data_IF_328436214288
#
_entry.id   IF_328436214288
#
_cell.length_a   1.000
_cell.length_b   1.000
_cell.length_c   1.000
_cell.angle_alpha   90.00
_cell.angle_beta   90.00
_cell.angle_gamma   90.00
#
_symmetry.space_group_name_H-M   'P 1'
#
loop_
_entity.id
_entity.type
_entity.pdbx_description
1 polymer ?
#
# COMPACT_ATOMS: atom_id res chain seq x y z
N UNK A 1 -7.42 -46.34 25.34
CA UNK A 1 -6.03 -46.50 25.23
C UNK A 1 -5.21 -45.61 24.75
N UNK A 2 -4.03 -44.95 25.58
CA UNK A 2 -3.59 -44.18 26.02
C UNK A 2 -2.52 -43.34 24.70
N UNK A 3 -2.28 -44.28 23.73
CA UNK A 3 -1.53 -43.44 22.83
C UNK A 3 -2.90 -42.40 22.13
N UNK A 4 -4.04 -42.99 21.81
CA UNK A 4 -4.69 -42.20 21.19
C UNK A 4 -5.00 -40.68 22.22
N UNK A 5 -5.18 -40.97 23.67
CA UNK A 5 -5.05 -39.27 24.21
C UNK A 5 -4.08 -38.44 23.77
N UNK A 6 -2.93 -39.38 23.69
CA UNK A 6 -1.52 -38.39 23.33
C UNK A 6 -1.62 -37.57 22.04
N UNK A 7 -2.40 -38.80 21.00
CA UNK A 7 -2.41 -38.19 19.42
C UNK A 7 -3.56 -36.80 19.50
N UNK A 8 -4.59 -36.76 20.68
CA UNK A 8 -5.22 -35.49 20.80
C UNK A 8 -4.84 -34.43 21.59
N UNK A 9 -4.14 -34.82 22.28
CA UNK A 9 -3.38 -34.06 22.97
C UNK A 9 -2.15 -32.79 21.92
N UNK A 10 -1.54 -34.03 21.10
CA UNK A 10 -0.70 -33.55 20.48
C UNK A 10 -1.38 -32.63 19.00
N UNK A 11 -2.73 -32.79 18.43
CA UNK A 11 -3.49 -32.38 17.80
C UNK A 11 -3.77 -30.77 18.31
N UNK A 12 -4.48 -30.67 19.47
CA UNK A 12 -4.70 -29.29 20.38
C UNK A 12 -3.74 -28.29 20.15
N UNK A 13 -2.27 -29.19 20.66
CA UNK A 13 -1.37 -27.90 20.73
C UNK A 13 -1.07 -26.98 19.38
N UNK A 14 -0.81 -27.77 18.38
CA UNK A 14 -0.58 -28.11 17.01
C UNK A 14 -1.49 -26.68 16.44
N UNK A 15 -2.72 -27.02 17.20
CA UNK A 15 -4.32 -26.22 16.15
C UNK A 15 -3.72 -24.80 17.01
N UNK A 16 -3.67 -24.90 18.53
CA UNK A 16 -3.88 -23.86 19.10
C UNK A 16 -2.65 -22.71 18.90
N UNK A 17 -1.02 -23.55 18.55
CA UNK A 17 0.00 -22.81 17.96
C UNK A 17 0.38 -22.31 16.56
N UNK A 18 -1.16 -22.68 16.12
CA UNK A 18 -1.45 -22.41 14.39
C UNK A 18 -2.59 -21.49 14.42
N UNK A 19 -3.55 -21.55 15.29
CA UNK A 19 -4.17 -20.41 15.65
C UNK A 19 -3.38 -18.96 16.09
N UNK A 20 -2.58 -19.11 17.33
CA UNK A 20 -2.36 -17.69 17.78
C UNK A 20 -1.41 -17.29 16.59
N UNK A 21 -0.34 -18.18 16.08
CA UNK A 21 0.38 -17.64 14.68
C UNK A 21 -0.57 -16.58 13.36
N UNK A 22 -1.20 -17.51 12.94
CA UNK A 22 -2.73 -16.81 12.19
C UNK A 22 -2.95 -15.53 12.39
N UNK A 23 -3.42 -15.75 14.51
CA UNK A 23 -3.78 -14.53 14.62
C UNK A 23 -2.90 -13.14 14.93
N UNK A 24 -1.84 -13.63 14.70
CA UNK A 24 -0.51 -12.35 15.28
C UNK A 24 -0.26 -12.19 13.80
N UNK A 25 -0.48 -12.78 12.67
CA UNK A 25 0.02 -12.30 11.04
C UNK A 25 -1.14 -11.81 10.50
N UNK A 26 -2.39 -11.81 11.20
CA UNK A 26 -3.58 -11.15 10.75
C UNK A 26 -3.58 -9.62 11.41
N UNK A 27 -2.78 -9.90 12.49
CA UNK A 27 -2.73 -8.49 13.95
C UNK A 27 -1.79 -7.45 13.00
N UNK A 28 -0.37 -7.58 12.34
CA UNK A 28 0.71 -7.49 11.94
C UNK A 28 -0.26 -6.68 10.67
N UNK A 29 -1.02 -7.94 9.67
CA UNK A 29 -1.26 -6.86 8.40
C UNK A 29 -2.66 -6.19 8.51
N UNK A 30 -3.22 -6.42 9.43
CA UNK A 30 -4.06 -5.14 10.28
C UNK A 30 -3.34 -4.10 10.40
N UNK A 31 -2.93 -3.65 10.71
CA UNK A 31 -1.94 -3.09 11.42
C UNK A 31 -0.81 -1.97 10.36
N UNK A 32 -0.25 -2.79 9.32
CA UNK A 32 0.62 -2.56 8.59
C UNK A 32 -0.38 -1.68 7.04
N UNK A 33 -1.88 -2.14 7.04
CA UNK A 33 -2.82 -2.08 6.27
C UNK A 33 -3.32 -0.52 6.54
N UNK A 34 -3.67 -0.14 7.80
CA UNK A 34 -4.19 1.35 8.53
C UNK A 34 -2.82 2.00 8.10
N UNK A 35 -1.77 1.71 8.37
CA UNK A 35 -0.32 2.47 8.36
C UNK A 35 -0.63 3.15 7.02
N UNK A 36 -0.49 2.22 5.58
CA UNK A 36 -0.17 2.10 4.18
C UNK A 36 -1.71 3.13 3.80
N UNK A 37 -3.12 2.95 4.23
CA UNK A 37 -4.09 3.40 3.86
C UNK A 37 -3.63 5.22 4.56
N UNK A 38 -3.22 5.04 5.94
CA UNK A 38 -3.10 6.88 6.39
C UNK A 38 -2.21 7.53 5.21
N UNK A 39 -0.87 7.03 5.50
CA UNK A 39 0.54 7.66 4.52
C UNK A 39 -0.23 7.47 2.90
N UNK A 40 -1.14 6.85 2.11
CA UNK A 40 -1.28 6.90 0.87
C UNK A 40 -2.22 8.47 0.90
N UNK A 41 -3.17 8.43 1.77
CA UNK A 41 -4.35 9.46 1.74
C UNK A 41 -3.51 11.03 2.18
N UNK A 42 -2.69 11.13 3.18
CA UNK A 42 -1.68 12.55 3.62
C UNK A 42 -1.11 12.58 2.21
N UNK A 43 -0.57 11.61 1.26
CA UNK A 43 0.15 11.55 0.39
C UNK A 43 -0.70 12.36 -1.00
N UNK A 44 -2.10 11.80 -1.22
CA UNK A 44 -3.08 12.10 -2.03
C UNK A 44 -3.70 14.05 -1.59
N UNK A 45 -3.57 13.70 -0.65
CA UNK A 45 -4.04 15.51 0.03
C UNK A 45 -2.79 16.37 -0.37
N UNK A 46 -1.61 16.03 -0.34
CA UNK A 46 -0.78 16.62 -0.50
C UNK A 46 -0.14 17.14 -2.28
N UNK A 47 -0.27 16.00 -2.82
CA UNK A 47 -0.78 16.18 -4.28
C UNK A 47 -1.69 16.59 -4.75
N UNK A 48 -2.53 17.49 -4.36
CA UNK A 48 -3.69 18.44 -4.84
C UNK A 48 -3.00 19.54 -4.75
N UNK A 49 -1.98 19.78 -3.98
CA UNK A 49 -1.36 21.32 -4.16
C UNK A 49 -0.44 21.60 -5.10
N UNK A 50 0.09 20.37 -5.56
CA UNK A 50 1.29 20.24 -6.86
C UNK A 50 0.82 21.12 -8.14
N UNK A 51 1.45 21.01 -8.81
CA UNK A 51 1.09 22.26 -10.35
C UNK A 51 2.67 20.66 -11.29
N UNK A 52 1.56 20.18 -12.26
CA UNK A 52 2.47 19.06 -12.82
C UNK A 52 2.34 20.15 -14.30
N UNK A 53 3.55 19.54 -15.11
CA UNK A 53 4.15 20.15 -16.39
C UNK A 53 4.69 18.55 -17.10
N UNK A 54 3.72 18.14 -18.41
CA UNK A 54 4.37 17.31 -18.74
C UNK A 54 5.86 17.28 -19.58
N UNK A 55 6.48 16.60 -19.63
CA UNK A 55 7.65 16.61 -20.22
C UNK A 55 7.41 15.39 -21.97
N UNK A 56 7.23 14.27 -21.25
CA UNK A 56 7.10 13.51 -22.40
C UNK A 56 5.94 12.29 -21.69
N UNK A 57 5.63 11.66 -22.69
CA UNK A 57 4.42 10.21 -22.16
C UNK A 57 4.72 9.64 -20.28
N UNK A 58 5.55 9.83 -20.22
CA UNK A 58 5.72 8.93 -19.06
C UNK A 58 6.96 9.94 -17.78
N UNK A 59 7.65 10.83 -18.14
CA UNK A 59 8.67 11.68 -17.61
C UNK A 59 7.53 12.84 -16.97
N UNK A 60 7.22 13.33 -16.20
CA UNK A 60 5.96 14.67 -15.37
C UNK A 60 7.52 15.70 -14.41
N UNK A 61 7.78 16.75 -15.10
CA UNK A 61 7.64 18.13 -13.59
C UNK A 61 7.10 17.99 -13.08
N UNK A 62 7.08 17.92 -11.54
CA UNK A 62 5.63 18.26 -10.46
C UNK A 62 6.58 19.62 -9.78
N UNK A 63 5.92 20.19 -10.12
CA UNK A 63 6.41 21.85 -9.00
C UNK A 63 5.37 22.05 -7.87
N UNK A 64 6.25 22.08 -6.61
CA UNK A 64 6.06 22.58 -5.19
C UNK A 64 6.17 24.11 -5.30
N UNK A 65 5.95 24.48 -4.07
CA UNK A 65 5.87 26.06 -3.77
C UNK A 65 7.80 26.39 -4.05
N UNK A 66 8.66 25.42 -3.61
CA UNK A 66 10.13 25.34 -2.81
C UNK A 66 10.90 24.75 -3.88
N UNK A 67 10.27 23.35 -4.22
CA UNK A 67 11.20 22.31 -5.58
C UNK A 67 10.55 21.62 -6.28
N UNK A 68 11.29 21.58 -7.67
CA UNK A 68 10.42 20.58 -8.69
C UNK A 68 11.10 18.88 -8.20
N UNK A 69 10.18 18.36 -8.84
CA UNK A 69 10.29 16.81 -8.84
C UNK A 69 10.03 16.16 -9.94
N UNK A 70 11.78 15.64 -10.97
CA UNK A 70 11.25 14.61 -11.70
C UNK A 70 10.67 13.19 -11.46
N UNK A 71 9.30 13.16 -11.91
CA UNK A 71 8.80 11.44 -11.98
C UNK A 71 8.48 11.00 -12.71
N UNK A 72 9.35 10.11 -13.30
CA UNK A 72 8.86 9.04 -14.30
C UNK A 72 7.97 7.49 -13.77
N UNK A 73 7.20 7.85 -14.56
CA UNK A 73 5.72 6.80 -13.93
C UNK A 73 6.20 5.17 -14.46
N UNK A 74 6.76 4.98 -15.76
CA UNK A 74 7.04 3.31 -16.20
C UNK A 74 8.20 3.28 -15.65
N UNK A 75 8.99 3.56 -14.79
CA UNK A 75 9.85 2.99 -13.90
C UNK A 75 9.48 3.42 -12.28
N UNK A 76 8.53 3.73 -12.32
CA UNK A 76 8.43 4.04 -10.63
C UNK A 76 8.99 4.72 -10.08
N UNK A 77 9.90 5.81 -10.53
CA UNK A 77 10.74 6.69 -10.05
C UNK A 77 10.39 7.88 -9.79
N UNK A 78 10.39 8.53 -8.38
CA UNK A 78 11.00 10.04 -8.29
C UNK A 78 12.26 10.14 -7.89
N UNK A 79 12.59 11.69 -8.01
CA UNK A 79 13.59 12.31 -7.34
C UNK A 79 13.22 11.95 -5.91
N UNK A 80 12.75 12.25 -5.45
CA UNK A 80 12.35 12.27 -4.14
C UNK A 80 12.83 10.94 -2.92
N UNK A 81 13.14 9.62 -3.78
CA UNK A 81 13.41 8.90 -3.51
C UNK A 81 12.05 7.86 -3.18
N UNK A 82 11.04 8.06 -2.40
CA UNK A 82 9.76 7.68 -1.87
C UNK A 82 9.54 6.38 -2.91
N UNK A 83 9.30 6.61 -3.80
CA UNK A 83 8.54 6.05 -5.18
C UNK A 83 9.39 4.86 -5.18
N UNK A 84 10.85 4.92 -4.97
CA UNK A 84 11.64 3.77 -5.09
C UNK A 84 11.73 2.98 -3.80
N UNK A 85 11.69 3.53 -2.76
CA UNK A 85 11.98 3.08 -1.48
C UNK A 85 10.73 2.06 -0.79
N UNK A 86 9.64 3.18 -1.37
CA UNK A 86 8.58 2.33 -0.64
C UNK A 86 7.93 1.90 -1.20
N UNK A 87 8.11 1.69 -2.71
CA UNK A 87 7.35 1.54 -3.56
C UNK A 87 5.84 1.48 -3.93
N UNK A 88 5.92 2.53 -3.32
CA UNK A 88 4.64 3.60 -3.22
C UNK A 88 4.81 5.05 -4.03
N UNK A 89 3.45 5.39 -4.83
CA UNK A 89 3.32 6.33 -5.53
C UNK A 89 3.72 7.53 -3.88
N UNK A 90 4.45 8.59 -4.32
CA UNK A 90 4.97 9.43 -3.27
C UNK A 90 3.92 10.94 -3.54
N UNK A 91 3.55 12.44 -3.05
CA UNK A 91 2.96 12.89 -3.55
C UNK A 91 2.81 13.41 -4.98
N UNK A 92 4.25 13.22 -5.56
CA UNK A 92 4.48 13.88 -6.87
C UNK A 92 4.28 13.15 -7.73
N UNK A 93 4.57 11.56 -7.25
CA UNK A 93 3.56 10.45 -8.49
C UNK A 93 1.97 10.43 -8.38
N UNK A 94 1.67 10.70 -7.15
CA UNK A 94 0.12 10.82 -7.63
C UNK A 94 -0.29 12.32 -8.06
N UNK A 95 0.17 13.30 -7.94
CA UNK A 95 0.28 14.30 -8.74
C UNK A 95 0.17 14.07 -10.36
N UNK A 96 1.59 13.68 -10.64
CA UNK A 96 1.86 13.17 -12.13
C UNK A 96 0.65 11.88 -12.44
N UNK A 97 0.04 11.14 -11.66
CA UNK A 97 -1.04 10.21 -12.21
C UNK A 97 -2.33 10.94 -12.67
N UNK A 98 -2.51 11.52 -11.52
CA UNK A 98 -4.12 12.64 -11.50
C UNK A 98 -3.75 13.37 -12.62
N UNK A 99 -3.29 14.26 -13.13
CA UNK A 99 -3.01 14.68 -14.56
C UNK A 99 -3.16 13.56 -15.59
N UNK A 100 -3.10 12.30 -15.57
CA UNK A 100 -3.00 11.99 -16.42
C UNK A 100 -4.51 10.95 -16.15
N UNK A 101 -5.41 10.58 -15.06
CA UNK A 101 -6.37 10.67 -15.33
C UNK A 101 -5.92 8.70 -14.88
N UNK A 102 -4.93 8.71 -14.34
CA UNK A 102 -4.55 7.11 -14.42
C UNK A 102 -4.77 6.74 -12.68
N UNK A 103 -5.02 5.78 -12.91
CA UNK A 103 -5.25 5.22 -11.08
C UNK A 103 -3.86 4.44 -10.74
N UNK A 104 -3.91 4.94 -9.09
CA UNK A 104 -2.24 4.40 -8.96
C UNK A 104 -2.29 3.51 -8.15
N UNK A 105 -3.63 2.26 -8.25
CA UNK A 105 -3.21 0.89 -7.86
C UNK A 105 -2.41 0.06 -8.69
N UNK A 106 -2.27 0.14 -10.53
CA UNK A 106 -1.23 -0.14 -10.86
C UNK A 106 0.22 -0.32 -10.71
N UNK A 107 0.24 1.02 -10.11
CA UNK A 107 1.91 1.75 -9.80
C UNK A 107 2.36 1.33 -8.23
N UNK A 108 1.33 0.79 -7.30
CA UNK A 108 2.04 0.10 -6.16
C UNK A 108 2.44 -0.83 -6.36
N UNK A 109 3.49 -1.49 -5.26
CA UNK A 109 4.14 -2.52 -4.71
C UNK A 109 3.02 -3.67 -4.74
N UNK A 110 3.13 -5.55 -5.37
CA UNK A 110 2.12 -6.27 -5.09
C UNK A 110 2.11 -6.69 -3.77
N UNK A 111 3.28 -6.20 -2.94
CA UNK A 111 3.15 -6.31 -1.34
C UNK A 111 1.67 -5.46 -0.72
N UNK A 112 1.56 -4.28 -1.20
CA UNK A 112 0.22 -3.52 -1.16
C UNK A 112 -1.09 -4.54 -1.73
N UNK A 113 -1.00 -4.51 -3.00
CA UNK A 113 -1.84 -4.79 -4.08
C UNK A 113 -2.27 -6.34 -3.76
N UNK A 114 -1.48 -7.54 -3.26
CA UNK A 114 -1.77 -8.81 -3.78
C UNK A 114 -2.72 -8.94 -2.37
N UNK A 115 -2.63 -8.19 -1.79
CA UNK A 115 -3.92 -8.80 -0.60
C UNK A 115 -4.45 -7.40 0.26
N UNK A 116 -4.25 -6.19 -0.24
CA UNK A 116 -5.28 -5.45 0.26
C UNK A 116 -6.45 -5.35 -0.35
N UNK A 117 -7.02 -6.75 -1.27
CA UNK A 117 -8.42 -6.98 -1.17
C UNK A 117 -9.20 -7.44 -0.29
N UNK A 118 -8.63 -7.82 0.64
CA UNK A 118 -9.40 -7.67 2.38
C UNK A 118 -9.30 -6.78 2.90
N UNK A 119 -8.44 -5.50 2.50
CA UNK A 119 -8.31 -4.23 3.06
C UNK A 119 -9.03 -3.10 2.59
N UNK A 120 -9.64 -3.33 1.24
CA UNK A 120 -10.08 -2.93 -0.33
C UNK A 120 -11.89 -2.76 0.68
N UNK A 121 -12.30 -4.32 1.05
CA UNK A 121 -13.47 -4.99 1.63
C UNK A 121 -13.64 -3.77 2.35
N UNK A 122 -13.02 -2.92 2.95
CA UNK A 122 -13.93 -1.64 3.83
C UNK A 122 -14.27 -0.45 3.73
N UNK A 123 -13.85 -0.30 2.09
CA UNK A 123 -14.07 1.36 1.41
C UNK A 123 -15.64 1.21 0.66
N UNK A 124 -15.81 0.12 0.24
CA UNK A 124 -17.02 -0.14 0.28
C UNK A 124 -18.41 -0.63 0.80
N UNK A 125 -17.77 -0.63 2.60
CA UNK A 125 -19.16 -0.85 3.38
C UNK A 125 -18.83 0.02 4.32
N UNK A 126 -19.27 1.47 4.48
CA UNK A 126 -19.78 1.88 5.82
C UNK A 126 -20.96 3.37 5.36
N UNK A 127 -22.12 3.84 6.64
CA UNK A 127 -23.47 2.75 6.01
C UNK A 127 -24.41 4.50 5.66
N UNK A 128 -25.17 3.89 4.53
CA UNK A 128 -26.64 4.92 4.60
C UNK A 128 -27.95 4.37 3.94
#
# INVERSE_FOLDING_TARGET
>A
MPIVELLEYVRTLLERWTKERLLKAKGTFTYLGIKFNKELDDNRTLSHKLRVRTSTDYIHIVLDDVRRCIVCLENKRCICGQFQLDELPCPYALAALRHRDESFEQYCSPYYTRRTSCVLMKYSKSPA
#
